data_IF_620514694740
#
_entry.id   IF_620514694740
#
_cell.length_a   1.000
_cell.length_b   1.000
_cell.length_c   1.000
_cell.angle_alpha   90.00
_cell.angle_beta   90.00
_cell.angle_gamma   90.00
#
_symmetry.space_group_name_H-M   'P 1'
#
loop_
_entity.id
_entity.type
_entity.pdbx_description
1 polymer ?
#
# COMPACT_ATOMS: atom_id res chain seq x y z
N UNK A 1 -10.91 4.24 -31.03
CA UNK A 1 -9.66 3.60 -30.58
C UNK A 1 -8.41 4.82 -30.18
N UNK A 2 -8.36 5.32 -28.94
CA UNK A 2 -7.58 6.26 -27.91
C UNK A 2 -6.35 5.97 -28.51
N UNK A 3 -5.38 6.30 -28.65
CA UNK A 3 -3.75 5.41 -28.57
C UNK A 3 -3.54 5.83 -26.91
N UNK A 4 -3.09 4.75 -26.46
CA UNK A 4 -2.58 4.34 -25.20
C UNK A 4 -1.13 5.58 -24.63
N UNK A 5 -1.80 6.15 -23.90
CA UNK A 5 -1.04 7.15 -23.81
C UNK A 5 0.18 6.90 -22.69
N UNK A 6 1.07 6.03 -23.80
CA UNK A 6 2.29 5.16 -23.16
C UNK A 6 3.26 6.12 -22.54
N UNK A 7 3.37 7.25 -22.40
CA UNK A 7 4.43 8.72 -22.22
C UNK A 7 4.00 9.43 -20.81
N UNK A 8 3.00 8.80 -20.14
CA UNK A 8 2.95 9.70 -18.94
C UNK A 8 2.72 8.85 -17.65
N UNK A 9 3.86 8.91 -16.66
CA UNK A 9 3.53 8.45 -15.15
C UNK A 9 2.24 8.34 -14.94
N UNK A 10 2.22 6.98 -14.11
CA UNK A 10 0.86 6.76 -13.65
C UNK A 10 0.49 7.63 -12.51
N UNK A 11 -0.30 7.52 -12.05
CA UNK A 11 -0.72 8.08 -10.66
C UNK A 11 -0.91 6.90 -9.82
N UNK A 12 -0.13 7.20 -8.99
CA UNK A 12 0.51 5.74 -7.66
C UNK A 12 -0.52 6.18 -6.64
N UNK A 13 -1.06 5.05 -6.04
CA UNK A 13 -1.84 5.14 -4.51
C UNK A 13 -0.54 3.61 -3.80
N UNK A 14 -0.20 4.10 -2.87
CA UNK A 14 0.24 3.10 -2.21
C UNK A 14 -0.48 2.92 -0.73
N UNK A 15 -0.51 1.59 -0.30
CA UNK A 15 -1.11 1.24 0.30
C UNK A 15 0.01 0.65 1.70
N UNK A 16 -0.56 0.47 3.25
CA UNK A 16 -0.07 -0.35 4.16
C UNK A 16 -1.54 -0.32 5.39
N UNK A 17 -1.47 -1.33 6.16
CA UNK A 17 -2.44 -1.23 7.12
C UNK A 17 -2.34 -3.00 7.74
N UNK A 18 -3.49 -3.62 8.45
CA UNK A 18 -3.02 -4.75 9.43
C UNK A 18 -3.54 -5.85 8.34
N UNK A 19 -2.72 -6.72 8.88
CA UNK A 19 -2.92 -7.78 8.31
C UNK A 19 -3.96 -8.99 8.90
N UNK A 20 -4.25 -8.63 10.01
CA UNK A 20 -5.60 -9.27 10.85
C UNK A 20 -7.14 -8.63 10.75
N UNK A 21 -7.49 -8.29 10.14
CA UNK A 21 -8.58 -7.65 9.51
C UNK A 21 -9.81 -8.36 10.24
N UNK A 22 -10.42 -7.36 10.94
CA UNK A 22 -12.40 -8.26 11.10
C UNK A 22 -12.71 -8.28 9.85
N UNK A 23 -13.29 -9.60 10.27
CA UNK A 23 -13.97 -10.57 8.95
C UNK A 23 -15.10 -9.27 8.46
N UNK A 24 -16.22 -9.38 9.55
CA UNK A 24 -17.27 -8.60 8.87
C UNK A 24 -17.39 -7.42 8.38
N UNK A 25 -15.99 -7.18 8.65
CA UNK A 25 -16.12 -5.35 8.23
C UNK A 25 -14.84 -5.41 6.78
N UNK A 26 -14.57 -6.35 6.19
CA UNK A 26 -14.38 -6.38 4.79
C UNK A 26 -15.27 -6.24 3.81
N UNK A 27 -16.84 -6.30 3.47
CA UNK A 27 -17.21 -5.40 2.57
C UNK A 27 -17.13 -3.56 2.32
N UNK A 28 -17.61 -3.22 4.18
CA UNK A 28 -17.46 -2.00 3.87
C UNK A 28 -16.03 -1.12 3.75
N UNK A 29 -15.21 -1.97 4.25
CA UNK A 29 -13.54 -1.56 3.66
C UNK A 29 -13.68 -1.32 2.19
N UNK A 30 -13.83 -2.71 0.98
CA UNK A 30 -14.20 -2.66 -0.08
C UNK A 30 -14.47 -1.89 -0.71
N UNK A 31 -15.60 -1.22 -0.14
CA UNK A 31 -16.62 -0.01 -0.42
C UNK A 31 -15.85 1.73 -0.25
N UNK A 32 -15.36 1.38 0.89
CA UNK A 32 -14.73 2.85 1.15
C UNK A 32 -13.28 2.73 0.26
N UNK A 33 -12.59 2.12 0.02
CA UNK A 33 -11.10 1.71 -1.07
C UNK A 33 -12.32 2.22 -2.50
N UNK A 34 -13.22 1.54 -2.98
CA UNK A 34 -13.73 1.98 -4.18
C UNK A 34 -14.19 3.25 -4.03
N UNK A 35 -14.75 4.04 -3.51
CA UNK A 35 -15.37 5.39 -3.17
C UNK A 35 -13.80 6.18 -3.36
N UNK A 36 -12.77 5.93 -2.58
CA UNK A 36 -11.19 6.55 -3.21
C UNK A 36 -10.74 6.69 -4.51
N UNK A 37 -10.34 5.00 -4.80
CA UNK A 37 -10.63 4.71 -6.23
C UNK A 37 -11.01 5.64 -6.95
N UNK A 38 -12.45 5.98 -6.86
CA UNK A 38 -13.39 6.29 -8.08
C UNK A 38 -13.23 8.00 -8.03
N UNK A 39 -13.08 8.20 -6.72
CA UNK A 39 -12.93 10.00 -6.77
C UNK A 39 -11.71 10.64 -7.37
N UNK A 40 -10.33 9.62 -7.10
CA UNK A 40 -9.04 9.94 -8.21
C UNK A 40 -9.13 9.61 -9.62
N UNK A 41 -9.98 8.81 -10.38
CA UNK A 41 -10.04 8.69 -11.26
C UNK A 41 -11.26 9.92 -11.56
N UNK A 42 -12.17 10.38 -11.38
CA UNK A 42 -12.86 10.98 -11.36
C UNK A 42 -12.17 12.56 -11.80
N UNK A 43 -11.32 12.63 -10.91
CA UNK A 43 -10.44 14.11 -10.72
C UNK A 43 -9.28 14.03 -11.49
N UNK A 44 -8.75 12.86 -12.20
CA UNK A 44 -8.30 12.87 -12.89
C UNK A 44 -7.94 11.71 -14.09
N UNK A 45 -9.30 12.10 -15.20
CA UNK A 45 -9.57 11.25 -16.24
C UNK A 45 -8.73 10.34 -16.87
N UNK A 46 -7.45 11.68 -17.34
CA UNK A 46 -6.39 11.17 -18.37
C UNK A 46 -5.60 10.33 -17.85
N UNK A 47 -5.59 10.18 -16.33
CA UNK A 47 -4.47 9.20 -15.94
C UNK A 47 -4.38 7.87 -15.89
N UNK A 48 -3.25 7.44 -16.19
CA UNK A 48 -3.09 5.73 -15.51
C UNK A 48 -3.06 5.83 -14.00
N UNK A 49 -3.32 4.77 -14.12
CA UNK A 49 -3.42 5.01 -12.41
C UNK A 49 -3.06 3.41 -11.97
N UNK A 50 -2.44 3.03 -10.45
CA UNK A 50 -1.59 2.08 -10.21
C UNK A 50 -1.47 2.23 -8.70
N UNK A 51 -1.30 1.04 -8.13
CA UNK A 51 -1.71 0.72 -6.62
C UNK A 51 -0.31 -0.24 -6.34
N UNK A 52 0.58 0.53 -5.45
CA UNK A 52 1.93 0.09 -5.11
C UNK A 52 1.32 -0.62 -3.67
N UNK A 53 2.12 -1.91 -3.74
CA UNK A 53 1.73 -2.74 -2.69
C UNK A 53 2.31 -4.36 -2.47
N UNK A 54 2.90 -4.56 -1.47
CA UNK A 54 3.83 -5.58 -1.56
C UNK A 54 2.97 -7.15 -1.55
N UNK A 55 1.11 -7.12 -1.40
CA UNK A 55 0.67 -7.69 -1.27
C UNK A 55 0.90 -9.02 0.57
N UNK A 56 1.24 -8.21 1.15
CA UNK A 56 1.07 -8.94 2.87
C UNK A 56 -0.19 -9.15 2.98
N UNK A 57 -0.63 -9.65 3.82
CA UNK A 57 -1.67 -10.64 4.12
C UNK A 57 -2.96 -9.30 4.69
N UNK A 58 -4.37 -9.38 4.49
CA UNK A 58 -4.95 -8.23 4.98
C UNK A 58 -5.43 -7.21 4.52
N UNK A 59 -5.13 -5.88 4.64
CA UNK A 59 -5.14 -4.80 4.28
C UNK A 59 -4.02 -4.77 2.48
N UNK A 60 -3.25 -4.86 2.21
CA UNK A 60 -2.34 -4.95 1.13
C UNK A 60 -3.48 -5.35 0.26
N UNK A 61 -3.87 -7.08 0.25
CA UNK A 61 -4.68 -8.05 -0.44
C UNK A 61 -6.22 -7.48 -0.68
N UNK A 62 -6.89 -6.66 0.07
CA UNK A 62 -8.16 -6.07 -0.04
C UNK A 62 -7.93 -5.09 -0.97
N UNK A 63 -7.06 -4.14 -0.81
CA UNK A 63 -6.84 -2.84 -1.71
C UNK A 63 -6.49 -3.26 -3.03
N UNK A 64 -5.35 -4.25 -3.32
CA UNK A 64 -5.08 -5.03 -4.38
C UNK A 64 -6.51 -5.78 -5.33
N UNK A 65 -7.09 -6.55 -4.66
CA UNK A 65 -8.49 -6.70 -4.93
C UNK A 65 -9.51 -5.84 -5.65
N UNK A 66 -9.38 -5.09 -4.82
CA UNK A 66 -10.39 -4.13 -5.06
C UNK A 66 -9.74 -2.91 -6.19
N UNK A 67 -8.62 -2.90 -6.53
CA UNK A 67 -7.52 -2.31 -7.34
C UNK A 67 -7.74 -2.38 -8.57
N UNK A 68 -7.52 -4.27 -8.77
CA UNK A 68 -7.81 -4.76 -9.94
C UNK A 68 -9.18 -4.77 -10.62
N UNK A 69 -10.26 -4.84 -9.70
CA UNK A 69 -11.82 -4.91 -10.19
C UNK A 69 -12.14 -3.53 -10.61
N UNK A 70 -11.20 -2.21 -10.10
CA UNK A 70 -11.48 -0.84 -10.61
C UNK A 70 -10.71 -0.59 -11.83
N UNK A 71 -10.04 -1.56 -12.38
CA UNK A 71 -9.24 -1.44 -13.68
C UNK A 71 -7.75 -0.91 -12.96
N UNK A 72 -7.30 -0.53 -12.41
CA UNK A 72 -5.72 0.28 -11.12
C UNK A 72 -4.92 -1.48 -11.65
N UNK A 73 -3.94 -0.93 -12.26
CA UNK A 73 -2.87 -2.04 -12.39
C UNK A 73 -2.29 -1.88 -11.06
N UNK A 74 -0.99 -3.13 -10.70
CA UNK A 74 -0.70 -3.62 -9.44
C UNK A 74 0.78 -3.49 -9.92
N UNK A 75 1.75 -2.87 -9.11
CA UNK A 75 2.44 -2.71 -8.56
C UNK A 75 3.62 -3.28 -7.50
N UNK A 76 4.25 -4.13 -7.85
CA UNK A 76 4.23 -5.26 -6.24
C UNK A 76 5.99 -5.40 -5.83
N UNK A 77 6.42 -4.34 -5.28
CA UNK A 77 7.77 -4.23 -4.67
C UNK A 77 7.68 -5.18 -3.58
N UNK A 78 8.72 -6.73 -3.64
CA UNK A 78 8.69 -7.42 -3.12
C UNK A 78 9.54 -7.18 -1.50
N UNK A 79 9.85 -7.25 -0.35
CA UNK A 79 11.05 -7.43 0.49
C UNK A 79 12.01 -7.90 0.45
N UNK A 80 11.58 -9.17 -0.61
CA UNK A 80 13.11 -10.30 -0.84
C UNK A 80 12.64 -11.08 -1.79
N UNK A 81 13.59 -12.17 -2.48
CA UNK A 81 12.86 -13.25 -3.48
C UNK A 81 11.81 -13.59 -2.60
N UNK A 82 11.10 -14.00 -4.17
CA UNK A 82 9.70 -14.38 -3.80
C UNK A 82 9.77 -15.59 -2.89
N UNK A 83 10.50 -16.59 -3.52
CA UNK A 83 10.81 -17.56 -2.39
C UNK A 83 10.86 -17.35 -1.00
N UNK A 84 11.57 -16.63 -0.85
CA UNK A 84 11.87 -16.45 0.59
C UNK A 84 10.27 -15.42 1.12
N UNK A 85 9.77 -14.63 0.52
CA UNK A 85 8.71 -14.08 0.94
C UNK A 85 7.52 -15.21 0.79
N UNK A 86 7.29 -15.79 0.55
CA UNK A 86 5.83 -16.90 0.42
C UNK A 86 6.50 -17.54 1.41
N UNK A 87 7.51 -17.45 2.65
CA UNK A 87 7.68 -18.62 3.45
C UNK A 87 6.60 -17.40 4.77
N UNK A 88 6.23 -16.66 4.41
CA UNK A 88 5.42 -15.91 5.34
C UNK A 88 3.61 -16.24 5.55
N UNK A 89 3.53 -16.71 4.23
CA UNK A 89 2.24 -17.03 3.92
C UNK A 89 1.77 -18.34 4.85
N UNK A 90 1.83 -18.86 6.01
CA UNK A 90 1.78 -19.96 6.79
C UNK A 90 0.90 -20.79 6.40
N UNK A 91 -0.35 -20.40 5.58
CA UNK A 91 -1.46 -21.31 5.30
C UNK A 91 -1.66 -21.17 3.68
N UNK A 92 -2.27 -22.65 2.81
CA UNK A 92 -2.13 -22.79 1.77
C UNK A 92 -3.26 -21.65 1.04
N UNK A 93 -4.22 -21.53 1.49
CA UNK A 93 -4.88 -20.25 1.26
C UNK A 93 -4.14 -18.94 0.92
N UNK A 94 -3.76 -18.33 1.98
CA UNK A 94 -3.12 -17.30 1.94
C UNK A 94 -2.00 -17.50 0.83
N UNK A 95 -0.92 -17.82 0.58
CA UNK A 95 -0.24 -18.30 -0.54
C UNK A 95 -0.57 -18.50 -1.75
N UNK A 96 -1.48 -19.16 -1.73
CA UNK A 96 -2.71 -19.15 -3.47
C UNK A 96 -3.23 -17.69 -3.27
N UNK A 97 -3.62 -16.90 -2.59
CA UNK A 97 -4.36 -15.74 -2.94
C UNK A 97 -3.05 -14.94 -3.30
N UNK A 98 -2.38 -14.87 -2.43
CA UNK A 98 -0.62 -14.27 -2.63
C UNK A 98 -0.13 -14.32 -4.38
N UNK A 99 0.08 -15.59 -4.97
CA UNK A 99 0.59 -16.11 -5.78
C UNK A 99 -0.61 -15.76 -7.12
N UNK A 100 -2.06 -15.87 -6.91
CA UNK A 100 -2.63 -14.88 -7.26
C UNK A 100 -3.02 -13.44 -7.74
N UNK A 101 -3.17 -13.56 -6.71
CA UNK A 101 -2.70 -11.61 -6.92
C UNK A 101 -1.41 -11.25 -7.75
N UNK A 102 -0.12 -12.15 -7.62
CA UNK A 102 1.15 -11.51 -7.79
C UNK A 102 0.64 -11.77 -9.57
N UNK A 103 0.10 -12.96 -9.84
CA UNK A 103 -0.05 -13.10 -11.19
C UNK A 103 -0.91 -12.26 -12.05
N UNK A 104 -1.38 -11.34 -11.51
CA UNK A 104 -2.33 -10.11 -12.06
C UNK A 104 -1.86 -9.22 -11.67
N UNK A 105 -0.33 -8.86 -12.05
CA UNK A 105 0.55 -7.76 -10.99
C UNK A 105 1.15 -6.88 -12.49
N UNK A 106 0.77 -6.05 -12.99
CA UNK A 106 1.39 -5.37 -14.22
C UNK A 106 3.05 -5.17 -13.92
N UNK A 107 3.32 -5.37 -12.62
CA UNK A 107 5.08 -4.94 -12.42
C UNK A 107 5.22 -5.78 -11.15
N UNK A 108 6.30 -6.47 -10.88
CA UNK A 108 6.89 -7.02 -9.84
C UNK A 108 8.27 -7.12 -9.59
N UNK A 109 8.99 -6.70 -9.22
CA UNK A 109 10.66 -6.26 -8.36
C UNK A 109 10.52 -6.70 -6.93
N UNK A 110 12.09 -7.24 -6.73
CA UNK A 110 12.24 -7.19 -5.48
C UNK A 110 13.26 -6.09 -5.02
N UNK A 111 12.65 -5.46 -3.78
CA UNK A 111 13.37 -4.56 -3.18
C UNK A 111 14.91 -4.87 -2.75
N UNK A 112 16.54 -4.94 -3.64
CA UNK A 112 17.31 -4.99 -3.20
C UNK A 112 17.63 -4.06 -1.96
N UNK A 113 18.72 -5.10 -0.73
CA UNK A 113 19.69 -4.19 -0.43
C UNK A 113 21.17 -4.50 -0.93
N UNK A 114 21.98 -3.71 -0.36
CA UNK A 114 23.11 -4.06 -0.42
C UNK A 114 23.79 -5.46 -0.89
N UNK A 115 22.42 -6.02 -0.28
CA UNK A 115 23.56 -7.99 -1.35
C UNK A 115 21.62 -8.59 -1.87
N UNK A 116 21.56 -8.35 -2.96
CA UNK A 116 20.32 -8.84 -3.77
C UNK A 116 20.25 -10.39 -3.38
N UNK A 117 21.38 -11.47 -3.44
CA UNK A 117 20.93 -13.06 -3.35
C UNK A 117 20.99 -13.63 -2.06
N UNK A 118 21.49 -13.30 -1.21
CA UNK A 118 21.32 -14.02 0.40
C UNK A 118 20.00 -14.45 0.39
N UNK A 119 19.49 -15.93 0.77
CA UNK A 119 18.77 -15.98 1.31
C UNK A 119 18.74 -15.62 2.95
N UNK A 120 17.28 -14.74 3.39
CA UNK A 120 17.48 -14.05 4.53
C UNK A 120 16.42 -14.98 5.54
N UNK A 121 16.66 -16.62 5.01
CA UNK A 121 15.75 -17.53 5.65
C UNK A 121 15.50 -17.59 6.89
N UNK A 122 16.18 -17.12 8.16
CA UNK A 122 16.44 -17.37 9.26
C UNK A 122 16.98 -15.90 10.33
N UNK A 123 17.01 -15.08 9.72
CA UNK A 123 17.47 -13.30 10.31
C UNK A 123 16.34 -12.34 10.47
N UNK A 124 15.83 -12.74 11.78
CA UNK A 124 14.67 -11.95 11.81
C UNK A 124 14.74 -10.24 11.91
N UNK A 125 15.99 -9.74 12.29
CA UNK A 125 16.66 -8.45 12.29
C UNK A 125 16.55 -7.78 10.85
N UNK A 126 17.39 -8.70 9.14
CA UNK A 126 17.45 -8.66 8.28
C UNK A 126 16.00 -8.29 7.67
N UNK A 127 15.04 -9.18 8.23
CA UNK A 127 13.81 -9.48 7.62
C UNK A 127 12.83 -8.40 7.61
N UNK A 128 13.10 -7.86 8.83
CA UNK A 128 12.57 -6.30 9.78
C UNK A 128 12.99 -5.41 8.70
N UNK A 129 14.29 -5.17 8.64
CA UNK A 129 14.78 -4.09 7.42
C UNK A 129 14.50 -4.23 6.40
N UNK A 130 14.32 -5.69 5.52
CA UNK A 130 13.54 -5.13 4.39
C UNK A 130 12.04 -5.23 4.65
N UNK A 131 10.99 -5.59 5.44
CA UNK A 131 10.24 -4.73 5.36
C UNK A 131 9.83 -3.20 5.90
N UNK A 132 11.12 -3.00 6.44
CA UNK A 132 10.88 -1.19 6.74
C UNK A 132 11.15 -0.58 5.84
N UNK A 133 11.96 -1.26 4.22
CA UNK A 133 12.72 -0.29 2.78
C UNK A 133 11.97 -0.44 2.28
N UNK A 134 10.88 -1.72 1.94
CA UNK A 134 9.56 -1.14 1.44
C UNK A 134 8.72 -0.62 1.50
N UNK A 135 8.07 -0.68 2.53
CA UNK A 135 7.34 0.71 3.59
C UNK A 135 7.54 1.66 3.02
N UNK A 136 8.93 2.21 2.94
CA UNK A 136 9.95 3.43 3.03
C UNK A 136 9.32 3.97 1.54
N UNK A 137 9.81 3.01 1.03
CA UNK A 137 9.76 2.21 -0.67
C UNK A 137 7.71 3.01 -1.12
N UNK A 138 7.35 2.86 -0.36
CA UNK A 138 5.98 2.90 -0.38
C UNK A 138 5.38 4.00 0.00
N UNK A 139 5.74 4.30 1.13
CA UNK A 139 5.79 5.89 1.66
C UNK A 139 6.59 6.94 0.77
N UNK A 140 7.57 7.10 0.01
CA UNK A 140 8.18 8.14 -0.83
C UNK A 140 7.64 7.89 -2.21
N UNK A 141 7.20 6.91 -3.11
CA UNK A 141 6.86 6.75 -4.31
C UNK A 141 5.47 7.02 -4.78
N UNK A 142 4.46 6.83 -3.77
CA UNK A 142 2.89 7.15 -3.80
C UNK A 142 2.63 8.39 -4.01
N UNK A 143 1.59 9.08 -4.67
CA UNK A 143 1.05 10.36 -4.57
C UNK A 143 -0.08 10.43 -3.25
N UNK A 144 -0.54 9.15 -3.35
CA UNK A 144 -1.99 9.18 -2.11
C UNK A 144 -1.09 7.69 -1.55
N UNK A 145 -0.97 8.51 0.20
CA UNK A 145 -0.82 7.26 0.98
C UNK A 145 -2.12 6.34 1.48
N UNK A 146 -2.63 5.13 1.20
CA UNK A 146 -4.03 4.55 2.03
C UNK A 146 -3.51 4.10 3.30
N UNK A 147 -3.77 4.50 4.46
CA UNK A 147 -3.77 2.98 5.37
C UNK A 147 -4.97 2.79 6.16
N UNK A 148 -5.13 1.36 5.96
CA UNK A 148 -5.86 0.72 6.89
C UNK A 148 -5.00 0.19 8.25
N UNK A 149 -6.09 1.05 8.80
CA UNK A 149 -5.60 0.60 10.87
C UNK A 149 -6.15 1.10 11.61
N UNK A 150 -5.86 0.75 12.74
CA UNK A 150 -6.80 1.27 14.01
C UNK A 150 -6.36 2.71 14.76
N UNK A 151 -4.94 2.93 14.02
CA UNK A 151 -4.72 4.39 14.66
C UNK A 151 -3.54 4.53 15.76
N UNK A 152 -3.36 3.17 16.11
CA UNK A 152 -2.58 2.61 17.21
C UNK A 152 -0.96 2.90 17.11
N UNK A 153 -0.06 3.39 17.40
CA UNK A 153 1.41 3.21 17.44
C UNK A 153 2.00 2.14 18.45
N UNK A 154 2.21 1.03 17.63
CA UNK A 154 2.90 -0.27 18.63
C UNK A 154 4.13 0.13 18.16
N UNK A 155 5.25 0.85 17.66
CA UNK A 155 6.53 1.46 17.66
C UNK A 155 7.32 0.06 16.80
N UNK A 156 6.41 -0.68 15.98
CA UNK A 156 7.30 -2.11 15.10
C UNK A 156 7.75 -1.00 13.76
N UNK A 157 8.97 -1.37 13.56
CA UNK A 157 9.72 -0.79 12.34
C UNK A 157 8.98 -1.84 11.37
N UNK A 158 8.30 -1.17 10.06
CA UNK A 158 8.30 -1.59 9.02
C UNK A 158 6.62 -1.83 9.48
N UNK A 159 6.12 -1.76 10.32
CA UNK A 159 4.03 -1.19 10.32
C UNK A 159 4.03 -0.16 9.88
N UNK A 160 2.20 -0.28 10.08
CA UNK A 160 1.88 0.72 9.14
C UNK A 160 1.95 2.58 9.92
N UNK A 161 2.47 1.90 11.26
CA UNK A 161 2.67 3.51 12.22
C UNK A 161 3.87 3.95 11.15
N UNK A 162 4.83 3.27 11.35
CA UNK A 162 6.38 3.52 10.91
C UNK A 162 6.45 3.81 9.11
N UNK A 163 5.27 3.15 8.59
CA UNK A 163 5.33 3.92 7.29
C UNK A 163 4.45 5.41 7.23
N UNK A 164 3.29 5.54 7.97
CA UNK A 164 2.95 7.00 8.27
C UNK A 164 4.28 8.01 8.69
N UNK A 165 4.74 7.53 9.49
CA UNK A 165 5.74 8.44 10.09
C UNK A 165 6.79 8.89 8.99
N UNK A 166 7.52 8.09 7.88
CA UNK A 166 8.25 7.94 6.92
C UNK A 166 7.56 8.58 5.74
N UNK A 167 6.05 8.25 5.62
CA UNK A 167 5.14 9.71 4.63
C UNK A 167 5.48 11.14 5.36
N UNK A 168 5.51 11.04 6.18
CA UNK A 168 5.12 12.52 7.11
C UNK A 168 6.75 13.33 6.57
N UNK A 169 7.81 12.01 6.57
CA UNK A 169 9.38 12.39 6.81
C UNK A 169 9.95 13.19 5.20
N UNK A 170 9.27 12.37 4.04
CA UNK A 170 9.54 12.66 2.81
C UNK A 170 8.41 13.11 2.41
N UNK A 171 7.24 14.08 2.79
CA UNK A 171 6.44 15.04 2.72
C UNK A 171 7.32 16.40 2.94
N UNK A 172 7.87 16.27 4.34
CA UNK A 172 8.36 17.29 5.03
C UNK A 172 9.55 17.77 4.18
N UNK A 173 10.45 17.13 3.67
CA UNK A 173 11.67 16.93 3.41
C UNK A 173 11.34 17.69 1.71
N UNK A 174 10.37 16.96 0.81
CA UNK A 174 9.99 17.55 -0.33
C UNK A 174 9.80 18.68 -0.28
N UNK A 175 8.85 19.50 1.16
CA UNK A 175 8.85 20.64 1.00
C UNK A 175 9.81 22.33 1.04
N UNK A 176 10.84 21.34 1.85
CA UNK A 176 12.13 22.24 2.89
C UNK A 176 12.99 21.93 1.22
N UNK A 177 12.96 21.34 0.39
CA UNK A 177 13.72 20.94 -0.87
C UNK A 177 13.34 21.99 -1.93
N UNK A 178 11.62 22.54 -1.81
CA UNK A 178 10.86 22.82 -3.02
C UNK A 178 10.79 22.37 -4.26
N UNK A 179 10.71 20.81 -4.22
CA UNK A 179 10.80 20.03 -5.09
C UNK A 179 9.45 19.13 -4.75
N UNK A 180 8.46 19.08 -5.65
CA UNK A 180 7.60 18.63 -6.28
C UNK A 180 8.22 17.12 -6.78
N UNK A 181 7.48 16.20 -5.95
CA UNK A 181 8.33 14.56 -6.54
C UNK A 181 8.19 14.44 -7.99
N UNK A 182 6.63 14.54 -8.46
CA UNK A 182 6.66 14.74 -10.05
C UNK A 182 5.40 15.80 -10.29
N UNK A 183 4.58 15.93 -11.30
CA UNK A 183 3.43 16.18 -11.76
C UNK A 183 2.73 16.21 -11.12
N UNK A 184 2.16 15.05 -10.66
CA UNK A 184 1.43 15.09 -9.09
C UNK A 184 1.95 15.52 -7.67
N UNK A 185 2.73 15.22 -7.33
CA UNK A 185 3.22 15.32 -6.17
C UNK A 185 2.89 14.53 -4.78
N UNK A 186 3.06 15.29 -3.49
CA UNK A 186 2.27 14.61 -2.63
C UNK A 186 0.69 15.05 -2.33
N UNK A 187 0.07 15.05 -2.68
CA UNK A 187 -1.25 14.68 -2.44
C UNK A 187 -2.03 14.50 -1.16
N UNK A 188 -1.60 13.52 -0.50
CA UNK A 188 -1.58 13.52 1.26
C UNK A 188 -1.71 11.89 1.15
N UNK A 189 -2.69 11.95 2.65
CA UNK A 189 -2.84 10.67 3.19
C UNK A 189 -4.18 10.51 3.67
N UNK A 190 -5.00 9.01 3.63
CA UNK A 190 -6.03 8.58 3.37
C UNK A 190 -5.87 7.58 4.86
N UNK A 191 -6.89 7.82 5.33
CA UNK A 191 -6.94 6.77 6.71
C UNK A 191 -7.75 6.05 6.60
N UNK A 192 -8.27 5.06 6.46
CA UNK A 192 -9.78 4.24 6.76
C UNK A 192 -9.48 3.42 7.83
N UNK A 193 -9.83 3.80 9.07
CA UNK A 193 -10.30 3.41 10.33
C UNK A 193 -9.74 2.15 9.94
N UNK A 194 -9.63 0.96 10.58
CA UNK A 194 -9.56 -0.60 10.32
C UNK A 194 -9.44 -0.67 11.68
N UNK A 195 -10.13 -1.37 12.67
CA UNK A 195 -10.31 -2.27 13.46
C UNK A 195 -9.73 -3.43 13.39
N UNK A 196 -8.91 -4.21 14.40
CA UNK A 196 -8.38 -5.55 14.06
C UNK A 196 -8.93 -6.46 14.72
N UNK A 197 -8.85 -7.80 14.21
CA UNK A 197 -9.39 -8.76 14.44
C UNK A 197 -9.36 -9.29 16.18
N UNK A 198 -8.28 -9.16 16.60
CA UNK A 198 -7.51 -9.07 17.75
C UNK A 198 -7.17 -8.77 19.06
N UNK A 199 -8.19 -6.98 18.23
CA UNK A 199 -8.20 -5.78 19.57
C UNK A 199 -9.76 -5.69 19.51
N UNK A 200 -9.59 -5.55 21.12
CA UNK A 200 -11.18 -5.06 21.65
C UNK A 200 -11.66 -3.42 21.28
N UNK A 201 -12.63 -3.75 20.45
CA UNK A 201 -13.06 -2.33 20.17
C UNK A 201 -14.18 -2.66 19.33
N UNK A 202 -15.29 -1.94 19.18
CA UNK A 202 -16.85 -1.71 18.44
C UNK A 202 -16.53 -0.09 17.38
N UNK A 203 -15.27 0.09 17.16
CA UNK A 203 -15.21 1.51 16.12
C UNK A 203 -14.97 0.38 14.45
N UNK A 204 -16.03 1.17 13.68
CA UNK A 204 -16.65 0.47 12.13
C UNK A 204 -15.92 1.13 11.58
N UNK A 205 -15.47 0.72 10.25
CA UNK A 205 -14.18 0.90 9.39
C UNK A 205 -15.03 2.34 8.98
N UNK A 206 -14.38 3.78 8.68
CA UNK A 206 -14.75 4.83 8.23
C UNK A 206 -13.28 5.82 7.51
N UNK A 207 -13.47 6.62 6.70
CA UNK A 207 -12.36 7.32 5.71
C UNK A 207 -12.26 8.65 7.14
N UNK A 208 -11.23 8.60 6.97
CA UNK A 208 -10.41 9.93 7.63
C UNK A 208 -9.41 10.58 6.55
N UNK A 209 -9.49 11.57 6.30
CA UNK A 209 -8.32 12.71 5.18
C UNK A 209 -7.98 13.31 6.18
N UNK A 210 -6.20 12.89 5.78
CA UNK A 210 -5.33 13.41 6.79
C UNK A 210 -4.62 14.19 5.92
N UNK A 211 -4.27 15.49 5.74
CA UNK A 211 -3.52 16.49 5.01
C UNK A 211 -4.90 17.44 4.39
N UNK A 212 -3.94 17.95 2.85
CA UNK A 212 -4.87 18.88 2.22
C UNK A 212 -5.40 18.54 0.63
N UNK A 213 -6.29 16.73 1.38
CA UNK A 213 -7.22 16.35 0.22
C UNK A 213 -8.98 16.71 0.01
N UNK A 214 -9.27 17.03 -1.10
CA UNK A 214 -10.05 17.47 -0.83
C UNK A 214 -11.38 16.54 -0.60
N UNK A 215 -12.25 16.97 0.05
CA UNK A 215 -13.50 16.07 0.76
C UNK A 215 -14.00 14.97 -0.40
N UNK A 216 -13.33 13.68 -0.06
CA UNK A 216 -14.42 13.01 -0.59
C UNK A 216 -15.46 12.79 -0.62
N UNK A 217 -16.57 12.78 -2.13
CA UNK A 217 -17.87 13.20 -1.93
C UNK A 217 -19.01 11.95 -2.53
#
# INVERSE_FOLDING_TARGET
MGEENKDRAPFVFGVSGHRDLVRTDLPELRKQLHIVFSHFRLAYPNASFELLTPLADGADRVAAEVALTSGIKLAVPMPMVQADYERDFTTEQSLGEFRRLLANANSQWELSGDQPNQSLSSDSNKRTQRYAAVGDFIARASHVLILLWDGRDNQKVGGTAWVKKRREHWVRLAEMQGAAPDVFGYLGTIHIVTPRETAEGTERPRIEILGGLPELR
#
